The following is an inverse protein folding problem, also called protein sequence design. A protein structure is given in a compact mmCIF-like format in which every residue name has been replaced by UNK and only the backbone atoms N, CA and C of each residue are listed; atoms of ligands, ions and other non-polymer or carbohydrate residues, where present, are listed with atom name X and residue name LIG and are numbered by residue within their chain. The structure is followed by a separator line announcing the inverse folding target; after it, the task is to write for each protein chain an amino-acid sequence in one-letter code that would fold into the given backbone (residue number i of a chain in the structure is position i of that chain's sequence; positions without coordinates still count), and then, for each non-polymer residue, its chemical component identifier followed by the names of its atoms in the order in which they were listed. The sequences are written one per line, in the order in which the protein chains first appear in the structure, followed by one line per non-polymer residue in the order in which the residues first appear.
data_IF_234084357461
#
_entry.id   IF_234084357461
#
_cell.length_a   1.000
_cell.length_b   1.000
_cell.length_c   1.000
_cell.angle_alpha   90.00
_cell.angle_beta   90.00
_cell.angle_gamma   90.00
#
_symmetry.space_group_name_H-M   'P 1'
#
loop_
_entity.id
_entity.type
_entity.pdbx_description
1 polymer ?
#
# COMPACT_ATOMS: atom_id res chain seq x y z
N UNK A 1 2.15 -13.79 0.67
CA UNK A 1 1.85 -11.89 -0.08
C UNK A 1 0.66 -12.11 0.91
N UNK A 2 0.47 -11.04 2.24
CA UNK A 2 0.02 -10.41 2.72
C UNK A 2 -0.76 -8.87 2.13
N UNK A 3 -1.84 -8.78 2.21
CA UNK A 3 -2.46 -7.24 2.54
C UNK A 3 -1.83 -6.15 3.43
N UNK A 4 -1.72 -5.24 2.96
CA UNK A 4 -1.25 -4.27 4.11
C UNK A 4 -1.09 -2.67 3.95
N UNK A 5 -1.29 -1.91 4.79
CA UNK A 5 -1.25 -0.74 4.64
C UNK A 5 -0.51 -0.02 5.63
N UNK A 6 -0.29 1.64 5.50
CA UNK A 6 0.80 2.38 6.16
C UNK A 6 0.13 3.94 6.01
N UNK A 7 -0.20 3.86 7.33
CA UNK A 7 -0.63 6.15 7.49
C UNK A 7 0.84 6.30 8.44
N UNK A 8 1.14 7.64 7.75
CA UNK A 8 1.79 8.81 8.25
C UNK A 8 1.40 9.50 9.69
N UNK A 9 1.96 9.40 10.73
CA UNK A 9 1.77 9.76 12.21
C UNK A 9 1.46 11.40 11.87
N UNK A 10 1.14 11.89 12.34
CA UNK A 10 0.55 13.77 12.21
C UNK A 10 1.44 14.90 12.89
N UNK A 11 2.11 14.07 14.13
CA UNK A 11 2.87 15.16 15.54
C UNK A 11 4.41 16.25 14.32
N UNK A 12 4.63 17.30 14.55
CA UNK A 12 6.03 17.92 13.84
C UNK A 12 7.13 17.56 14.79
N UNK A 13 7.36 16.76 15.94
CA UNK A 13 8.66 17.31 16.58
C UNK A 13 9.73 16.33 16.92
N UNK A 14 9.70 15.03 15.36
CA UNK A 14 10.71 14.06 15.61
C UNK A 14 10.79 13.41 14.10
N UNK A 15 12.42 14.09 13.60
CA UNK A 15 13.06 13.37 12.12
C UNK A 15 13.11 11.92 12.88
N UNK A 16 12.12 11.05 12.67
CA UNK A 16 12.29 10.09 12.45
C UNK A 16 11.00 9.36 12.04
N UNK A 17 10.56 9.93 11.05
CA UNK A 17 8.86 9.95 10.78
C UNK A 17 8.12 8.54 10.61
N UNK A 18 7.69 8.62 12.10
CA UNK A 18 7.23 6.99 12.33
C UNK A 18 5.85 6.69 11.95
N UNK A 19 5.87 5.80 10.76
CA UNK A 19 5.11 4.87 10.36
C UNK A 19 4.76 3.86 10.65
N UNK A 20 2.89 4.38 10.70
CA UNK A 20 2.30 3.04 11.33
C UNK A 20 1.73 1.56 10.26
N UNK A 21 2.38 0.57 10.40
CA UNK A 21 2.05 -0.27 9.26
C UNK A 21 1.04 -1.14 9.48
N UNK A 22 -0.19 -1.56 9.21
CA UNK A 22 -0.98 -1.97 9.77
C UNK A 22 -0.94 -3.81 8.05
N UNK A 23 -0.60 -4.97 9.14
CA UNK A 23 -0.90 -5.54 8.11
C UNK A 23 -1.56 -6.85 8.41
N UNK A 24 -2.01 -7.37 7.74
CA UNK A 24 -3.22 -9.05 8.13
C UNK A 24 -2.16 -10.04 8.39
N UNK A 25 -2.80 -10.91 9.20
CA UNK A 25 -1.88 -12.08 9.87
C UNK A 25 -1.44 -12.97 9.00
N UNK A 26 0.32 -13.50 9.50
CA UNK A 26 1.08 -14.01 8.77
C UNK A 26 0.44 -15.14 8.42
N UNK A 27 -0.75 -15.97 8.99
CA UNK A 27 -1.77 -17.18 8.85
C UNK A 27 -2.31 -17.20 7.47
N UNK A 28 -2.45 -15.89 7.28
CA UNK A 28 -3.50 -15.63 5.93
C UNK A 28 -2.65 -15.47 4.73
N UNK A 29 -1.51 -15.64 4.91
CA UNK A 29 -0.34 -15.18 3.91
C UNK A 29 -0.77 -16.18 2.45
N UNK A 30 -0.67 -15.62 1.17
CA UNK A 30 -0.81 -16.03 0.15
C UNK A 30 0.16 -16.41 -0.40
N UNK A 31 0.01 -17.94 -0.90
CA UNK A 31 1.45 -18.37 -1.99
C UNK A 31 0.82 -18.73 -3.77
N UNK A 32 -0.34 -18.67 -3.74
CA UNK A 32 -0.73 -19.05 -5.05
C UNK A 32 -1.84 -18.68 -5.29
N UNK A 33 -2.92 -18.57 -6.47
CA UNK A 33 -3.95 -17.85 -7.00
C UNK A 33 -3.55 -16.10 -7.06
N UNK A 34 -5.23 -15.93 -7.01
CA UNK A 34 -5.37 -14.78 -7.45
C UNK A 34 -6.32 -14.15 -6.37
N UNK A 35 -5.49 -12.80 -5.71
CA UNK A 35 -6.28 -12.10 -4.70
C UNK A 35 -6.85 -10.64 -5.18
N UNK A 36 -7.70 -10.48 -4.39
CA UNK A 36 -8.54 -9.01 -4.39
C UNK A 36 -8.94 -8.63 -2.97
N UNK A 37 -8.50 -7.34 -2.19
CA UNK A 37 -9.03 -6.84 -1.15
C UNK A 37 -8.99 -4.83 -1.14
N UNK A 38 -10.65 -4.36 -0.72
CA UNK A 38 -10.44 -3.41 -1.00
C UNK A 38 -9.94 -2.34 -0.03
N UNK A 39 -9.44 -0.96 0.13
CA UNK A 39 -9.35 0.00 1.21
C UNK A 39 -9.98 1.33 1.07
N UNK A 40 -11.08 1.51 2.16
CA UNK A 40 -11.77 2.89 1.98
C UNK A 40 -10.92 4.01 2.65
N UNK A 41 -10.84 5.03 1.71
CA UNK A 41 -10.40 6.25 2.57
C UNK A 41 -11.52 6.86 3.34
N UNK A 42 -11.09 6.42 4.96
CA UNK A 42 -11.59 7.20 6.18
C UNK A 42 -10.93 8.73 6.69
N UNK A 43 -9.74 8.79 6.64
CA UNK A 43 -9.03 9.93 6.96
C UNK A 43 -8.28 9.94 5.64
N UNK A 44 -7.97 11.42 5.69
CA UNK A 44 -7.14 12.10 4.89
C UNK A 44 -5.20 11.98 5.23
N UNK A 45 -4.92 12.34 4.41
CA UNK A 45 -3.77 12.41 4.32
C UNK A 45 -2.46 11.37 4.07
N UNK A 46 -1.06 11.25 4.11
CA UNK A 46 -0.17 10.25 3.21
C UNK A 46 -0.60 8.69 3.76
N UNK A 47 -1.35 7.87 2.85
CA UNK A 47 -1.55 6.40 3.08
C UNK A 47 -1.09 6.16 1.77
N UNK A 48 -0.30 4.67 2.01
CA UNK A 48 0.41 3.47 1.05
C UNK A 48 -0.83 2.17 1.24
N UNK A 49 -1.20 1.50 0.49
CA UNK A 49 -1.58 0.34 0.35
C UNK A 49 -0.51 -0.20 -0.49
N UNK A 50 -0.89 -1.61 -0.34
CA UNK A 50 -0.91 -2.91 -0.89
C UNK A 50 -0.17 -4.24 -0.54
N UNK A 51 0.69 -4.42 -1.24
CA UNK A 51 1.16 -6.09 -0.93
C UNK A 51 2.39 -6.20 -0.40
N UNK A 52 2.90 -6.92 1.32
CA UNK A 52 3.86 -7.21 1.31
C UNK A 52 4.23 -8.38 1.35
N UNK A 53 5.86 -9.09 1.10
CA UNK A 53 5.87 -10.45 2.22
C UNK A 53 5.96 -10.43 3.56
N UNK A 54 5.65 -11.79 4.08
CA UNK A 54 5.22 -11.64 5.33
C UNK A 54 6.36 -11.51 6.28
N UNK A 55 7.75 -11.27 5.94
CA UNK A 55 9.06 -11.42 6.47
C UNK A 55 9.59 -10.03 6.25
N UNK A 56 8.55 -9.06 5.49
CA UNK A 56 8.85 -7.52 4.99
C UNK A 56 8.59 -6.84 6.96
N UNK A 57 10.08 -6.23 7.13
CA UNK A 57 10.25 -6.14 8.50
C UNK A 57 9.33 -4.86 8.84
N UNK A 58 9.14 -4.73 10.69
CA UNK A 58 7.88 -3.80 10.94
C UNK A 58 8.43 -2.53 10.51
N UNK A 59 7.67 -1.56 10.68
CA UNK A 59 8.37 0.18 10.16
C UNK A 59 9.34 0.50 9.07
N UNK A 60 8.87 -0.34 8.26
CA UNK A 60 9.47 -0.32 6.80
C UNK A 60 8.28 0.54 5.79
N UNK A 61 8.87 1.53 5.21
CA UNK A 61 8.02 2.20 4.68
C UNK A 61 6.95 1.75 3.47
N UNK A 62 5.66 1.33 3.36
CA UNK A 62 5.52 0.01 2.03
C UNK A 62 6.28 0.34 1.03
N UNK A 63 6.38 -0.17 -0.05
CA UNK A 63 7.19 0.35 -1.37
C UNK A 63 8.66 0.40 -1.05
N UNK A 64 8.94 1.09 -0.19
CA UNK A 64 10.44 1.16 0.08
C UNK A 64 11.83 0.03 -0.20
N UNK A 65 11.27 -0.60 -0.11
CA UNK A 65 11.97 -2.10 -0.22
C UNK A 65 11.71 -3.23 -1.53
N UNK A 66 12.37 -4.22 -1.56
CA UNK A 66 11.65 -5.23 -2.45
C UNK A 66 10.93 -6.41 -1.89
N UNK A 67 10.52 -5.93 -1.02
CA UNK A 67 9.70 -7.09 0.10
C UNK A 67 8.06 -6.50 0.15
N UNK A 68 7.78 -5.07 -0.69
CA UNK A 68 6.62 -4.56 -0.98
C UNK A 68 6.28 -4.04 -1.96
N UNK A 69 5.15 -4.13 -1.96
CA UNK A 69 4.46 -3.22 -3.20
C UNK A 69 3.45 -2.32 -2.91
N UNK A 70 3.19 -0.67 -3.30
CA UNK A 70 1.98 -0.01 -2.47
C UNK A 70 1.64 0.89 -3.87
N UNK A 71 0.76 1.57 -3.40
CA UNK A 71 0.32 2.52 -4.48
C UNK A 71 -0.53 3.30 -3.42
N UNK A 72 0.71 4.78 -3.03
CA UNK A 72 0.32 6.18 -2.30
C UNK A 72 -1.05 6.58 -3.02
N UNK A 73 -1.87 6.70 -2.35
CA UNK A 73 -3.52 7.43 -2.79
C UNK A 73 -3.24 8.63 -2.68
N UNK A 74 -2.29 8.93 -1.86
CA UNK A 74 -1.81 11.05 -2.00
C UNK A 74 -1.38 11.73 -3.12
N UNK A 75 -0.04 11.11 -3.38
CA UNK A 75 0.80 10.99 -4.57
C UNK A 75 0.02 10.65 -5.99
N UNK A 76 -0.79 9.82 -6.12
CA UNK A 76 -1.58 8.75 -7.09
C UNK A 76 -0.46 8.01 -7.89
N UNK A 77 0.56 7.39 -6.86
CA UNK A 77 1.72 6.49 -7.72
C UNK A 77 2.08 5.56 -7.19
N UNK A 78 2.53 4.64 -7.64
CA UNK A 78 2.79 2.76 -7.77
C UNK A 78 4.61 3.00 -7.00
N UNK A 79 4.62 2.25 -5.96
CA UNK A 79 6.24 2.50 -5.47
C UNK A 79 5.83 0.69 -4.66
N UNK A 80 7.48 1.11 -5.46
CA UNK A 80 8.56 -0.64 -5.37
C UNK A 80 9.88 -0.04 -5.26
N UNK A 81 10.55 -0.79 -4.18
CA UNK A 81 12.07 -0.10 -4.31
C UNK A 81 12.48 0.82 -4.32
N UNK A 82 11.55 2.55 -3.89
CA UNK A 82 11.40 3.66 -3.76
C UNK A 82 11.39 4.00 -5.01
N UNK A 83 11.40 3.46 -6.57
CA UNK A 83 11.15 3.54 -7.68
C UNK A 83 9.46 3.98 -7.56
N UNK A 84 9.06 5.08 -8.27
CA UNK A 84 7.95 6.08 -7.80
C UNK A 84 7.29 5.83 -9.88
N UNK A 85 5.70 5.35 -9.63
CA UNK A 85 5.34 5.13 -10.84
C UNK A 85 4.40 6.57 -11.10
N UNK A 86 3.77 7.30 -11.87
CA UNK A 86 2.69 7.78 -11.26
C UNK A 86 1.68 7.41 -12.39
N UNK A 87 0.29 6.89 -11.33
CA UNK A 87 -1.13 6.32 -11.75
C UNK A 87 -1.89 6.97 -11.89
N UNK A 88 -2.50 6.76 -12.77
CA UNK A 88 -4.08 7.24 -12.77
C UNK A 88 -4.03 8.65 -13.24
N UNK A 89 -4.90 9.26 -13.97
CA UNK A 89 -4.94 10.81 -14.55
C UNK A 89 -5.16 11.95 -13.67
N UNK A 90 -4.12 12.24 -12.73
CA UNK A 90 -3.96 13.14 -11.80
C UNK A 90 -4.85 13.62 -10.97
N UNK A 91 -5.30 12.68 -10.50
CA UNK A 91 -6.83 12.82 -9.02
C UNK A 91 -5.69 12.45 -7.93
N UNK A 92 -5.79 13.07 -6.89
CA UNK A 92 -5.53 12.80 -5.54
C UNK A 92 -6.95 12.29 -4.87
N UNK A 93 -6.50 10.76 -4.23
CA UNK A 93 -7.42 10.54 -4.04
C UNK A 93 -8.65 11.17 -2.55
N UNK A 94 -9.12 11.32 -2.27
CA UNK A 94 -9.96 11.50 -1.03
C UNK A 94 -11.14 10.82 0.24
N UNK A 95 -11.24 11.59 0.69
CA UNK A 95 -12.25 10.70 1.79
C UNK A 95 -13.14 10.39 1.13
N UNK A 96 -13.94 8.71 1.46
CA UNK A 96 -15.08 7.85 0.70
C UNK A 96 -13.73 7.41 -0.85
N UNK A 97 -13.24 7.69 -0.90
CA UNK A 97 -12.57 7.07 -2.03
C UNK A 97 -12.22 5.50 -1.52
N UNK A 98 -12.19 4.90 -2.69
CA UNK A 98 -11.85 3.09 -2.40
C UNK A 98 -10.85 2.87 -3.34
N UNK A 99 -9.85 2.03 -2.89
CA UNK A 99 -8.89 1.57 -3.50
C UNK A 99 -8.76 -0.04 -3.52
N UNK A 100 -8.84 -0.58 -4.44
CA UNK A 100 -9.07 -1.90 -5.05
C UNK A 100 -7.24 -2.21 -5.17
N UNK A 101 -7.04 -3.41 -4.62
CA UNK A 101 -5.52 -4.15 -4.85
C UNK A 101 -6.01 -5.53 -5.17
N UNK A 102 -5.38 -5.83 -6.68
CA UNK A 102 -5.25 -6.87 -7.13
C UNK A 102 -3.73 -7.91 -6.98
N UNK A 103 -3.68 -9.26 -6.62
CA UNK A 103 -2.44 -9.59 -6.99
C UNK A 103 -2.91 -11.26 -7.52
N UNK A 104 -1.92 -11.41 -8.93
CA UNK A 104 -2.02 -12.80 -9.61
C UNK A 104 -0.13 -13.17 -9.35
N UNK A 105 -0.51 -14.29 -8.53
CA UNK A 105 0.96 -14.86 -8.01
C UNK A 105 1.51 -15.61 -8.89
N UNK A 106 0.44 -16.15 -9.91
CA UNK A 106 1.19 -16.88 -10.92
C UNK A 106 1.90 -16.64 -11.70
N UNK A 107 0.97 -15.02 -12.28
CA UNK A 107 1.88 -14.28 -12.86
C UNK A 107 2.49 -13.13 -12.62
N UNK A 108 2.97 -13.02 -11.24
CA UNK A 108 3.77 -12.21 -10.51
C UNK A 108 3.33 -10.80 -10.91
N UNK A 109 1.99 -10.67 -11.11
CA UNK A 109 1.91 -9.12 -11.27
C UNK A 109 0.65 -8.44 -9.95
N UNK A 110 0.69 -7.32 -9.63
CA UNK A 110 0.27 -6.54 -9.18
C UNK A 110 -0.60 -5.25 -10.02
N UNK A 111 -1.77 -5.02 -9.65
CA UNK A 111 -2.36 -4.07 -9.95
C UNK A 111 -3.54 -3.13 -9.28
N UNK A 112 -3.33 -1.98 -9.42
CA UNK A 112 -4.65 -1.23 -8.17
C UNK A 112 -5.41 -0.34 -9.09
N UNK A 113 -6.91 -0.25 -8.88
CA UNK A 113 -7.89 0.60 -9.07
C UNK A 113 -8.13 1.75 -8.14
N UNK A 114 -9.18 2.51 -8.56
CA UNK A 114 -9.47 3.52 -7.83
C UNK A 114 -10.98 4.04 -7.87
N UNK A 115 -11.74 4.19 -7.29
CA UNK A 115 -13.18 4.99 -7.62
C UNK A 115 -13.49 5.57 -6.46
N UNK A 116 -14.50 6.33 -6.94
CA UNK A 116 -15.09 7.63 -5.46
C UNK A 116 -16.07 6.70 -4.83
#
# INVERSE_FOLDING_TARGET
MAPCSMKTGTSEDEIQRDYRTYRAEKTYAVSEGKWYFEFELVSDGPMRVGWARVDCKPGSQLGSDEYSWAFDGFNTEKIHQNYRESYGQGRNLRIGDVIGCFLDVTNKSMSEYYRP
#
